data_IF_237169797058
#
_entry.id   IF_237169797058
#
_cell.length_a   1.000
_cell.length_b   1.000
_cell.length_c   1.000
_cell.angle_alpha   90.00
_cell.angle_beta   90.00
_cell.angle_gamma   90.00
#
_symmetry.space_group_name_H-M   'P 1'
#
loop_
_entity.id
_entity.type
_entity.pdbx_description
1 polymer ?
#
# COMPACT_ATOMS: atom_id res chain seq x y z
N UNK A 1 20.98 96.23 65.02
CA UNK A 1 20.68 94.75 64.88
C UNK A 1 19.20 94.08 64.82
N UNK A 2 18.84 93.63 64.07
CA UNK A 2 17.42 93.32 64.04
C UNK A 2 16.71 92.69 64.49
N UNK A 3 15.59 92.01 64.52
CA UNK A 3 14.66 90.86 64.28
C UNK A 3 13.64 91.22 63.74
N UNK A 4 13.52 91.02 62.39
CA UNK A 4 12.97 90.28 61.86
C UNK A 4 11.98 89.44 62.26
N UNK A 5 10.26 90.03 62.27
CA UNK A 5 9.42 88.95 63.22
C UNK A 5 9.09 88.01 61.57
N UNK A 6 9.01 87.19 61.76
CA UNK A 6 8.50 86.27 60.67
C UNK A 6 6.69 85.87 60.85
N UNK A 7 6.34 86.65 60.19
CA UNK A 7 5.18 85.86 59.98
C UNK A 7 4.83 84.56 59.61
N UNK A 8 3.92 83.84 60.43
CA UNK A 8 3.53 82.38 60.42
C UNK A 8 2.17 82.39 59.59
N UNK A 9 2.92 82.01 58.05
CA UNK A 9 1.42 81.87 57.20
C UNK A 9 0.89 80.55 57.84
N UNK A 10 -0.48 80.91 58.14
CA UNK A 10 -1.34 79.48 58.53
C UNK A 10 -1.57 78.67 57.56
N UNK A 11 -0.57 77.32 57.01
CA UNK A 11 -0.73 76.37 55.66
C UNK A 11 -2.35 76.20 55.95
N UNK A 12 -3.32 76.84 55.12
CA UNK A 12 -4.72 75.99 54.77
C UNK A 12 -4.15 74.66 54.17
N UNK A 13 -5.22 73.52 54.83
CA UNK A 13 -4.56 72.09 54.68
C UNK A 13 -5.36 71.82 53.27
N UNK A 14 -5.88 72.11 52.27
CA UNK A 14 -6.20 72.02 51.09
C UNK A 14 -5.14 71.19 50.15
N UNK A 15 -3.80 71.41 50.21
CA UNK A 15 -2.81 70.03 49.39
C UNK A 15 -3.12 68.88 49.67
N UNK A 16 -3.37 68.84 51.51
CA UNK A 16 -3.34 67.05 51.94
C UNK A 16 -5.19 66.65 51.35
N UNK A 17 -5.77 67.43 50.92
CA UNK A 17 -7.38 66.71 50.70
C UNK A 17 -6.78 66.51 48.72
N UNK A 18 -6.41 67.67 48.21
CA UNK A 18 -6.19 67.09 46.91
C UNK A 18 -4.93 66.43 46.47
N UNK A 19 -4.09 65.76 47.62
CA UNK A 19 -3.46 64.87 47.70
C UNK A 19 -3.98 63.62 47.29
N UNK A 20 -4.51 63.03 48.64
CA UNK A 20 -5.43 62.16 49.13
C UNK A 20 -6.65 61.59 48.66
N UNK A 21 -6.85 62.79 47.17
CA UNK A 21 -7.59 62.25 45.90
C UNK A 21 -6.74 61.92 45.14
N UNK A 22 -5.85 62.84 44.87
CA UNK A 22 -5.16 61.92 43.86
C UNK A 22 -4.50 60.59 43.73
N UNK A 23 -4.28 60.34 45.11
CA UNK A 23 -3.91 59.40 45.81
C UNK A 23 -4.71 57.82 45.40
N UNK A 24 -6.04 58.21 46.04
CA UNK A 24 -7.29 57.50 45.40
C UNK A 24 -7.38 56.99 44.37
N UNK A 25 -7.69 58.61 43.10
CA UNK A 25 -7.32 58.34 41.85
C UNK A 25 -6.06 57.26 41.51
N UNK A 26 -5.32 57.35 42.30
CA UNK A 26 -3.71 56.49 41.14
C UNK A 26 -4.13 54.95 41.80
N UNK A 27 -4.73 54.74 43.08
CA UNK A 27 -4.79 53.56 43.65
C UNK A 27 -6.15 52.96 42.66
N UNK A 28 -7.36 53.67 42.13
CA UNK A 28 -8.18 52.72 41.44
C UNK A 28 -8.01 52.99 40.10
N UNK A 29 -6.93 53.52 39.61
CA UNK A 29 -6.29 53.33 38.42
C UNK A 29 -5.43 52.03 38.38
N UNK A 30 -4.56 52.35 39.51
CA UNK A 30 -3.35 50.80 39.44
C UNK A 30 -4.83 49.09 39.21
N UNK A 31 -5.72 49.84 40.69
CA UNK A 31 -6.75 48.25 40.34
C UNK A 31 -6.77 48.14 39.18
N UNK A 32 -7.48 49.01 38.19
CA UNK A 32 -8.11 48.54 36.86
C UNK A 32 -6.92 48.25 35.84
N UNK A 33 -5.90 48.78 35.99
CA UNK A 33 -4.57 48.18 34.84
C UNK A 33 -4.58 47.01 35.77
N UNK A 34 -4.33 46.13 36.71
CA UNK A 34 -4.40 45.23 37.35
C UNK A 34 -5.18 44.30 36.63
N UNK A 35 -6.55 44.72 36.82
CA UNK A 35 -7.48 43.84 36.42
C UNK A 35 -7.42 43.67 35.19
N UNK A 36 -6.83 44.45 34.20
CA UNK A 36 -6.85 44.27 32.33
C UNK A 36 -5.61 43.49 32.41
N UNK A 37 -4.50 43.60 32.94
CA UNK A 37 -3.68 42.55 32.94
C UNK A 37 -4.01 41.42 33.18
N UNK A 38 -4.43 41.11 34.22
CA UNK A 38 -5.22 39.66 34.54
C UNK A 38 -6.07 39.18 33.56
N UNK A 39 -6.79 40.08 32.70
CA UNK A 39 -7.45 39.30 31.80
C UNK A 39 -6.71 39.37 30.13
N UNK A 40 -6.10 40.09 30.15
CA UNK A 40 -4.91 40.10 29.00
C UNK A 40 -4.35 38.91 29.26
N UNK A 41 -3.69 38.59 30.45
CA UNK A 41 -3.03 37.37 30.68
C UNK A 41 -3.41 36.33 30.19
N UNK A 42 -4.99 36.06 30.92
CA UNK A 42 -5.66 34.45 30.78
C UNK A 42 -6.32 34.54 29.31
N UNK A 43 -6.42 35.75 28.70
CA UNK A 43 -6.42 35.68 27.17
C UNK A 43 -5.72 34.92 26.59
N UNK A 44 -4.24 35.72 27.00
CA UNK A 44 -3.09 35.37 26.04
C UNK A 44 -2.40 34.04 26.80
N UNK A 45 -3.29 33.51 27.84
CA UNK A 45 -2.81 32.06 28.16
C UNK A 45 -4.18 30.70 27.39
N UNK A 46 -5.58 31.47 27.25
CA UNK A 46 -6.36 30.85 26.23
C UNK A 46 -5.75 30.79 24.76
N UNK A 47 -5.59 31.52 24.57
CA UNK A 47 -5.11 31.55 23.07
C UNK A 47 -3.67 30.63 22.49
N UNK A 48 -3.04 30.32 23.47
CA UNK A 48 -1.49 29.67 23.86
C UNK A 48 -1.80 28.30 23.78
N UNK A 49 -2.85 28.03 24.65
CA UNK A 49 -3.73 26.49 24.80
C UNK A 49 -4.16 26.17 23.94
N UNK A 50 -4.72 26.83 23.18
CA UNK A 50 -5.89 27.05 21.55
C UNK A 50 -5.40 26.38 20.80
N UNK A 51 -3.89 27.55 20.80
CA UNK A 51 -3.01 26.96 19.21
C UNK A 51 -2.15 25.63 19.35
N UNK A 52 -1.20 25.43 20.85
CA UNK A 52 -1.13 24.29 21.00
C UNK A 52 -1.89 23.23 20.77
N UNK A 53 -3.60 23.05 21.10
CA UNK A 53 -4.25 21.73 20.99
C UNK A 53 -4.46 21.83 19.84
N UNK A 54 -4.99 23.24 18.74
CA UNK A 54 -5.11 23.11 17.69
C UNK A 54 -3.79 22.05 16.55
N UNK A 55 -2.86 22.34 16.92
CA UNK A 55 -1.23 22.13 16.86
C UNK A 55 -1.52 20.51 16.78
N UNK A 56 -1.48 19.95 18.05
CA UNK A 56 -1.48 19.04 18.34
C UNK A 56 -2.32 18.04 17.72
N UNK A 57 -3.35 18.07 17.72
CA UNK A 57 -4.72 17.45 16.94
C UNK A 57 -4.29 17.38 15.53
N UNK A 58 -3.68 18.33 14.99
CA UNK A 58 -2.86 18.16 13.51
C UNK A 58 -1.77 17.22 13.30
N UNK A 59 -1.12 17.34 14.47
CA UNK A 59 0.44 16.14 14.25
C UNK A 59 -0.26 14.70 15.03
N UNK A 60 -1.19 14.12 15.29
CA UNK A 60 -1.87 12.91 15.69
C UNK A 60 -2.58 12.74 14.63
N UNK A 61 -3.38 13.66 13.36
CA UNK A 61 -4.28 12.93 11.98
C UNK A 61 -2.91 12.89 11.29
N UNK A 62 -1.36 14.01 11.05
CA UNK A 62 -0.37 13.70 10.15
C UNK A 62 0.51 12.37 10.64
N UNK A 63 0.30 11.48 12.01
CA UNK A 63 0.83 10.86 12.42
C UNK A 63 0.01 9.38 11.78
N UNK A 64 -1.11 9.74 12.14
CA UNK A 64 -2.17 8.93 11.46
C UNK A 64 -2.09 8.46 9.83
N UNK A 65 -1.88 9.71 9.27
CA UNK A 65 -1.54 9.40 8.00
C UNK A 65 -0.05 8.83 7.26
N UNK A 66 0.60 9.36 7.76
CA UNK A 66 2.13 8.55 8.07
C UNK A 66 2.01 7.03 8.51
N UNK A 67 1.67 6.67 9.80
CA UNK A 67 1.37 5.30 9.57
C UNK A 67 0.42 4.28 8.42
N UNK A 68 -0.69 5.18 8.61
CA UNK A 68 -1.29 4.31 6.81
C UNK A 68 -0.01 4.04 5.86
N UNK A 69 0.86 5.15 5.58
CA UNK A 69 1.65 5.20 4.68
C UNK A 69 2.59 3.49 4.49
N UNK A 70 2.68 4.15 5.84
CA UNK A 70 3.91 2.96 5.94
C UNK A 70 2.87 0.99 6.29
N UNK A 71 1.91 1.24 6.24
CA UNK A 71 1.17 -0.12 6.09
C UNK A 71 0.60 -0.14 5.03
N UNK A 72 0.69 0.53 3.85
CA UNK A 72 0.21 0.39 2.38
C UNK A 72 1.74 -0.54 1.93
N UNK A 73 2.80 0.42 2.19
CA UNK A 73 4.42 0.19 1.82
C UNK A 73 4.55 -1.45 2.57
N UNK A 74 4.10 -1.83 3.51
CA UNK A 74 4.53 -3.04 4.44
C UNK A 74 3.75 -4.06 3.13
N UNK A 75 2.21 -3.88 3.03
CA UNK A 75 1.41 -4.84 2.73
C UNK A 75 2.26 -5.13 1.13
N UNK A 76 2.99 -4.17 -0.09
CA UNK A 76 3.65 -4.57 -0.92
C UNK A 76 4.50 -5.03 -0.64
N UNK A 77 5.11 -4.88 0.39
CA UNK A 77 6.57 -5.83 0.02
C UNK A 77 6.04 -7.28 0.93
N UNK A 78 5.04 -7.38 1.32
CA UNK A 78 4.10 -9.07 1.87
C UNK A 78 3.54 -9.07 0.60
N UNK A 79 3.50 -8.82 -0.66
CA UNK A 79 2.81 -8.65 -2.05
C UNK A 79 4.07 -9.32 -2.77
N UNK A 80 4.95 -8.91 -2.74
CA UNK A 80 6.69 -9.19 -3.17
C UNK A 80 6.75 -10.70 -2.92
N UNK A 81 6.62 -10.40 -1.42
CA UNK A 81 7.21 -11.77 -0.80
C UNK A 81 5.73 -13.08 -1.37
N UNK A 82 4.95 -12.97 -1.07
CA UNK A 82 3.64 -13.91 -1.74
C UNK A 82 4.03 -14.44 -2.93
N UNK A 83 4.48 -13.06 -4.23
CA UNK A 83 4.95 -13.29 -5.54
C UNK A 83 6.10 -14.66 -5.72
N UNK A 84 7.26 -14.06 -4.95
CA UNK A 84 8.24 -15.27 -4.83
C UNK A 84 8.28 -16.59 -4.37
N UNK A 85 6.75 -16.55 -3.04
CA UNK A 85 7.14 -17.80 -2.69
C UNK A 85 6.08 -18.60 -3.38
N UNK A 86 5.17 -17.59 -4.36
CA UNK A 86 4.21 -18.90 -5.33
C UNK A 86 5.11 -19.44 -6.41
N UNK A 87 5.93 -18.24 -6.88
CA UNK A 87 6.98 -18.79 -7.84
C UNK A 87 8.26 -19.47 -7.50
N UNK A 88 8.81 -19.86 -6.13
CA UNK A 88 9.34 -20.92 -5.63
C UNK A 88 8.67 -22.21 -5.33
N UNK A 89 7.58 -22.37 -4.98
CA UNK A 89 6.38 -23.14 -4.87
C UNK A 89 6.68 -24.30 -6.63
N UNK A 90 6.04 -23.08 -7.26
CA UNK A 90 6.27 -24.14 -9.35
C UNK A 90 7.37 -24.32 -9.28
N UNK A 91 8.55 -23.22 -8.85
CA UNK A 91 9.71 -24.25 -9.18
C UNK A 91 10.26 -25.16 -8.52
N UNK A 92 9.85 -25.65 -7.17
CA UNK A 92 10.05 -26.63 -6.40
C UNK A 92 9.42 -27.85 -7.10
N UNK A 93 8.12 -27.63 -7.32
CA UNK A 93 7.50 -28.58 -8.24
C UNK A 93 7.86 -29.43 -9.28
N UNK A 94 8.24 -28.33 -10.30
CA UNK A 94 9.11 -28.70 -11.42
C UNK A 94 10.53 -28.85 -11.36
N UNK A 95 11.39 -28.58 -10.17
CA UNK A 95 12.12 -29.92 -9.71
C UNK A 95 11.91 -31.00 -9.44
N UNK A 96 11.23 -31.53 -8.86
CA UNK A 96 10.79 -32.70 -8.64
C UNK A 96 10.38 -33.53 -9.52
N UNK A 97 9.36 -32.73 -10.72
CA UNK A 97 8.59 -33.73 -11.74
C UNK A 97 10.24 -33.66 -12.49
N UNK A 98 11.23 -33.11 -12.64
CA UNK A 98 12.63 -33.53 -13.82
C UNK A 98 13.32 -33.93 -12.86
N UNK A 99 13.58 -34.15 -11.56
CA UNK A 99 14.48 -35.08 -10.90
C UNK A 99 13.50 -36.92 -11.42
N UNK A 100 12.07 -36.77 -11.26
CA UNK A 100 11.32 -38.13 -11.58
C UNK A 100 11.39 -38.47 -12.96
N UNK A 101 11.10 -37.54 -13.73
CA UNK A 101 11.67 -37.85 -15.49
C UNK A 101 13.25 -38.43 -15.57
N UNK A 102 14.09 -37.35 -14.89
CA UNK A 102 15.35 -37.94 -15.03
C UNK A 102 15.79 -38.99 -14.46
N UNK A 103 15.29 -39.52 -13.69
CA UNK A 103 15.01 -41.04 -12.80
C UNK A 103 14.76 -41.80 -13.74
N UNK A 104 13.87 -41.50 -14.27
CA UNK A 104 12.76 -42.52 -15.27
C UNK A 104 13.72 -42.56 -16.63
N UNK A 105 14.58 -41.68 -16.88
CA UNK A 105 15.49 -41.70 -18.15
C UNK A 105 14.46 -41.34 -19.21
N UNK A 106 13.58 -40.25 -19.38
CA UNK A 106 12.26 -40.15 -19.95
C UNK A 106 12.37 -38.71 -20.33
N UNK A 107 13.26 -38.01 -20.67
CA UNK A 107 14.51 -38.28 -22.16
C UNK A 107 15.67 -38.83 -20.99
N UNK A 108 16.33 -39.47 -21.21
CA UNK A 108 17.64 -39.50 -21.67
C UNK A 108 18.84 -38.73 -21.21
N UNK A 109 19.51 -38.22 -19.97
CA UNK A 109 20.43 -37.09 -19.99
C UNK A 109 21.43 -37.50 -21.35
N UNK A 110 22.12 -38.02 -21.47
CA UNK A 110 22.61 -38.45 -22.24
C UNK A 110 22.43 -38.08 -23.51
N UNK A 111 20.95 -38.24 -23.99
CA UNK A 111 20.50 -37.60 -25.32
C UNK A 111 20.43 -36.51 -25.50
N UNK A 112 19.49 -35.79 -24.09
CA UNK A 112 19.47 -34.10 -23.93
C UNK A 112 20.81 -33.29 -24.06
N UNK A 113 21.90 -34.15 -23.67
CA UNK A 113 23.55 -33.57 -23.68
C UNK A 113 24.06 -33.89 -25.20
N UNK A 114 23.57 -34.58 -26.30
CA UNK A 114 23.80 -35.15 -27.35
C UNK A 114 23.34 -33.84 -28.69
N UNK A 115 21.94 -33.65 -28.40
CA UNK A 115 20.73 -32.66 -28.53
C UNK A 115 21.12 -31.11 -29.17
N UNK A 116 21.28 -30.79 -27.44
CA UNK A 116 21.55 -29.77 -27.01
C UNK A 116 22.66 -29.38 -26.27
N UNK A 117 23.53 -29.35 -26.01
CA UNK A 117 25.11 -29.63 -25.50
C UNK A 117 24.91 -29.63 -24.27
N UNK A 118 26.48 -29.95 -23.60
CA UNK A 118 27.08 -30.26 -22.25
C UNK A 118 25.97 -29.11 -21.53
N UNK A 119 25.38 -28.08 -21.23
CA UNK A 119 24.88 -27.25 -20.70
C UNK A 119 23.33 -27.97 -20.32
N UNK A 120 22.50 -28.04 -21.43
CA UNK A 120 21.83 -28.74 -21.07
C UNK A 120 21.36 -30.16 -20.33
N UNK A 121 22.78 -30.86 -20.59
CA UNK A 121 22.43 -31.87 -19.79
C UNK A 121 23.12 -31.63 -18.29
N UNK A 122 23.73 -31.13 -18.14
CA UNK A 122 24.17 -30.41 -16.82
C UNK A 122 22.65 -30.15 -16.33
N UNK A 123 21.91 -29.05 -16.57
CA UNK A 123 20.45 -28.48 -16.22
C UNK A 123 19.79 -29.66 -15.56
N UNK A 124 19.67 -30.50 -16.79
CA UNK A 124 18.61 -31.41 -16.59
C UNK A 124 18.96 -32.29 -15.51
N UNK A 125 20.20 -33.01 -15.58
CA UNK A 125 20.50 -33.98 -15.23
C UNK A 125 20.83 -33.52 -13.31
N UNK A 126 21.37 -32.48 -12.94
CA UNK A 126 21.12 -31.82 -11.90
C UNK A 126 19.75 -31.99 -11.38
N UNK A 127 18.85 -32.23 -11.29
CA UNK A 127 17.59 -31.76 -11.11
C UNK A 127 17.65 -32.89 -9.93
N UNK A 128 17.28 -32.36 -8.57
CA UNK A 128 16.79 -32.91 -7.40
C UNK A 128 15.18 -32.51 -6.78
N UNK A 129 14.89 -33.32 -5.96
CA UNK A 129 14.13 -33.52 -5.16
C UNK A 129 13.88 -31.97 -4.11
N UNK A 130 13.61 -31.35 -4.32
CA UNK A 130 12.69 -29.75 -3.65
C UNK A 130 11.43 -29.97 -3.07
N UNK A 131 11.52 -29.82 -1.30
CA UNK A 131 10.26 -29.76 -0.52
C UNK A 131 9.92 -28.49 -0.97
N UNK A 132 8.29 -28.32 -1.31
CA UNK A 132 7.31 -27.51 -1.51
C UNK A 132 6.70 -26.77 -0.02
N UNK A 133 6.40 -27.38 0.86
CA UNK A 133 5.78 -27.55 2.11
C UNK A 133 5.74 -26.54 2.75
N UNK A 134 7.04 -26.18 2.71
CA UNK A 134 7.56 -24.78 3.88
C UNK A 134 7.21 -23.33 2.77
N UNK A 135 7.12 -23.58 1.98
CA UNK A 135 7.03 -22.33 1.26
C UNK A 135 5.51 -22.04 1.24
N UNK A 136 4.85 -22.94 1.11
CA UNK A 136 3.19 -22.81 1.15
C UNK A 136 2.93 -22.57 2.79
N UNK A 137 3.39 -22.75 3.77
CA UNK A 137 3.06 -22.52 5.35
C UNK A 137 4.18 -21.37 5.57
N UNK A 138 4.55 -20.56 4.68
CA UNK A 138 5.26 -18.86 4.53
C UNK A 138 4.37 -18.15 3.60
N UNK A 139 3.87 -19.14 2.82
CA UNK A 139 2.80 -18.16 2.08
C UNK A 139 1.73 -17.53 2.80
N UNK A 140 1.12 -18.90 3.53
CA UNK A 140 -0.04 -18.78 4.43
C UNK A 140 0.10 -17.36 5.45
N UNK A 141 1.29 -17.56 6.25
CA UNK A 141 1.83 -16.69 7.09
C UNK A 141 1.80 -14.89 6.92
N UNK A 142 2.27 -15.54 5.36
CA UNK A 142 2.35 -13.89 4.67
C UNK A 142 1.01 -13.16 4.28
N UNK A 143 -0.12 -13.82 3.81
CA UNK A 143 -1.00 -13.57 3.43
C UNK A 143 -1.89 -13.42 4.76
N UNK A 144 -1.64 -14.09 6.06
CA UNK A 144 -2.39 -13.52 7.23
C UNK A 144 -1.97 -12.35 7.67
N UNK A 145 -0.60 -12.27 7.51
CA UNK A 145 -0.12 -10.79 8.36
C UNK A 145 -0.55 -9.29 7.58
N UNK A 146 -1.33 -9.87 6.90
CA UNK A 146 -1.77 -8.32 5.52
C UNK A 146 -2.69 -8.61 5.81
N UNK A 147 -3.29 -9.48 5.97
CA UNK A 147 -5.45 -9.29 6.28
C UNK A 147 -5.86 -9.08 7.77
N UNK A 148 -4.89 -9.92 8.41
CA UNK A 148 -5.17 -9.76 10.19
C UNK A 148 -4.35 -8.79 10.84
N UNK A 149 -3.19 -8.61 10.63
CA UNK A 149 -2.51 -7.65 11.57
C UNK A 149 -2.85 -6.22 10.66
N UNK A 150 -2.12 -6.10 9.10
CA UNK A 150 -2.01 -4.65 8.69
C UNK A 150 -3.25 -3.70 8.13
N UNK A 151 -4.34 -4.72 7.19
CA UNK A 151 -5.24 -3.99 7.58
C UNK A 151 -6.13 -4.10 8.61
N UNK A 152 -6.07 -4.98 9.64
CA UNK A 152 -6.83 -4.37 10.64
C UNK A 152 -6.27 -3.49 11.17
N UNK A 153 -5.14 -3.42 11.60
CA UNK A 153 -4.74 -1.91 12.40
C UNK A 153 -4.51 -0.43 10.90
N UNK A 154 -4.58 -0.69 9.59
CA UNK A 154 -4.98 0.62 8.91
C UNK A 154 -6.24 0.96 9.28
N UNK A 155 -7.57 -0.27 9.39
CA UNK A 155 -8.87 -0.45 9.51
C UNK A 155 -9.11 0.51 10.87
N UNK A 156 -8.72 -0.01 11.62
CA UNK A 156 -8.92 0.77 12.95
C UNK A 156 -8.11 2.45 13.40
N UNK A 157 -6.73 2.91 12.62
CA UNK A 157 -6.54 3.75 12.83
C UNK A 157 -7.56 4.75 11.95
N UNK A 158 -8.10 4.53 10.95
CA UNK A 158 -9.33 5.14 10.05
C UNK A 158 -10.13 5.34 10.63
N UNK A 159 -10.53 4.47 11.33
CA UNK A 159 -11.79 4.35 12.61
C UNK A 159 -11.96 5.22 13.41
N UNK A 160 -10.45 5.57 14.17
CA UNK A 160 -10.35 5.87 15.83
C UNK A 160 -9.35 7.26 15.44
N UNK A 161 -9.07 7.76 14.19
CA UNK A 161 -8.21 8.74 14.32
C UNK A 161 -8.99 10.28 14.76
N UNK A 162 -10.20 10.26 15.32
CA UNK A 162 -10.76 11.30 15.25
C UNK A 162 -10.80 10.97 16.95
N UNK A 163 -11.02 10.34 17.50
CA UNK A 163 -11.71 10.26 18.83
C UNK A 163 -10.12 10.57 19.64
N UNK A 164 -9.03 9.74 18.81
CA UNK A 164 -7.43 9.72 19.27
C UNK A 164 -6.89 11.50 19.13
N UNK A 165 -7.73 12.19 17.95
CA UNK A 165 -7.34 13.73 17.85
C UNK A 165 -8.01 14.54 18.89
N UNK A 166 -9.47 14.07 19.00
CA UNK A 166 -9.82 15.29 20.25
C UNK A 166 -9.64 14.73 21.43
N UNK A 167 -8.97 13.43 21.91
CA UNK A 167 -8.80 13.34 23.23
C UNK A 167 -7.26 13.62 23.83
N UNK A 168 -6.31 14.31 22.52
CA UNK A 168 -5.32 14.34 22.33
C UNK A 168 -5.27 16.05 22.77
N UNK A 169 -6.54 16.53 22.13
CA UNK A 169 -6.44 17.75 22.04
C UNK A 169 -7.21 18.32 23.20
N UNK A 170 -8.27 17.62 23.71
CA UNK A 170 -8.20 18.07 25.20
C UNK A 170 -7.31 17.78 27.00
N UNK A 171 -6.50 16.82 26.27
CA UNK A 171 -5.14 16.45 27.24
C UNK A 171 -4.32 17.61 26.98
N UNK A 172 -3.74 18.33 25.94
CA UNK A 172 -3.33 19.28 25.85
C UNK A 172 -3.44 20.34 26.46
N UNK A 173 -4.77 20.65 26.47
CA UNK A 173 -6.01 22.24 26.45
C UNK A 173 -5.47 21.83 28.42
N UNK A 174 -6.32 20.68 29.11
CA UNK A 174 -6.18 20.80 30.22
C UNK A 174 -4.56 20.50 31.10
N UNK A 175 -3.42 20.15 30.63
CA UNK A 175 -2.33 20.33 30.94
C UNK A 175 -1.55 22.13 30.81
N UNK A 176 -2.07 22.81 29.90
CA UNK A 176 -1.83 24.56 30.15
C UNK A 176 -3.10 25.08 31.56
N UNK A 177 -3.91 24.13 32.18
CA UNK A 177 -4.44 24.45 33.57
C UNK A 177 -4.59 23.76 34.23
N UNK A 178 -3.35 23.29 34.97
CA UNK A 178 -3.51 21.87 36.02
C UNK A 178 -4.01 22.62 37.41
N UNK A 179 -4.48 24.01 37.22
CA UNK A 179 -4.78 24.49 38.59
C UNK A 179 -6.53 24.27 38.78
N UNK A 180 -7.33 23.95 37.47
CA UNK A 180 -8.56 23.71 37.59
C UNK A 180 -9.12 23.67 36.36
N UNK A 181 -10.69 23.18 35.81
CA UNK A 181 -10.70 23.48 34.61
C UNK A 181 -12.29 24.10 34.45
N UNK A 182 -11.83 25.13 35.14
CA UNK A 182 -12.73 26.65 35.56
C UNK A 182 -14.11 26.66 33.97
N UNK A 183 -14.92 25.59 34.07
CA UNK A 183 -16.03 25.69 32.79
C UNK A 183 -14.99 25.61 31.34
N UNK A 184 -14.04 24.71 31.46
CA UNK A 184 -12.80 24.70 30.10
C UNK A 184 -13.58 23.91 29.18
N UNK A 185 -14.31 24.35 28.35
CA UNK A 185 -14.69 23.48 27.16
C UNK A 185 -14.03 23.68 25.29
N UNK A 186 -13.77 22.37 24.86
CA UNK A 186 -13.28 22.33 23.32
C UNK A 186 -14.16 21.85 22.88
N UNK A 187 -14.66 22.59 21.67
CA UNK A 187 -15.44 22.13 20.44
C UNK A 187 -15.25 22.19 19.30
N UNK A 188 -15.05 21.28 18.39
CA UNK A 188 -14.62 21.33 16.93
C UNK A 188 -15.55 22.21 16.11
N UNK A 189 -15.33 23.26 15.42
CA UNK A 189 -16.17 23.98 14.61
C UNK A 189 -16.73 23.46 13.16
N UNK A 190 -15.50 22.94 12.58
CA UNK A 190 -15.29 22.51 11.66
C UNK A 190 -14.48 21.35 11.60
N UNK A 191 -14.68 19.76 10.77
CA UNK A 191 -13.91 19.15 10.56
C UNK A 191 -14.19 18.20 9.23
N UNK A 192 -12.81 18.27 8.11
CA UNK A 192 -12.66 17.88 7.02
C UNK A 192 -12.51 16.45 7.19
N UNK A 193 -12.21 15.60 8.34
CA UNK A 193 -11.93 14.72 8.21
C UNK A 193 -13.02 13.47 7.86
N UNK A 194 -14.33 13.80 8.11
CA UNK A 194 -15.40 12.78 8.08
C UNK A 194 -15.29 12.41 5.89
N UNK A 195 -15.16 11.62 5.91
CA UNK A 195 -14.77 11.09 4.04
C UNK A 195 -13.80 11.44 3.71
N UNK A 196 -13.07 11.89 4.42
CA UNK A 196 -11.85 12.03 4.16
C UNK A 196 -10.90 10.77 3.31
N UNK A 197 -10.81 9.87 4.25
CA UNK A 197 -10.26 8.70 3.62
C UNK A 197 -11.29 7.79 3.55
N UNK A 198 -11.06 7.15 2.15
CA UNK A 198 -11.92 6.14 1.64
C UNK A 198 -11.00 4.94 1.47
N UNK A 199 -11.93 3.84 1.80
CA UNK A 199 -11.82 2.16 1.51
C UNK A 199 -11.44 1.98 -0.04
N UNK A 200 -10.36 1.80 -0.39
CA UNK A 200 -10.28 1.17 -2.08
C UNK A 200 -10.16 -0.18 -1.80
N UNK A 201 -10.79 -1.38 -2.47
CA UNK A 201 -11.06 -2.76 -3.01
C UNK A 201 -8.83 -2.96 -3.45
N UNK A 202 -8.38 -3.75 -2.84
CA UNK A 202 -7.08 -3.76 -3.48
C UNK A 202 -6.49 -4.21 -5.11
N UNK A 203 -7.71 -4.75 -5.53
CA UNK A 203 -7.58 -4.72 -7.11
C UNK A 203 -8.13 -3.58 -7.87
N UNK A 204 -8.22 -2.64 -7.38
CA UNK A 204 -8.94 -1.22 -7.85
C UNK A 204 -7.82 -0.43 -8.72
N UNK A 205 -8.20 0.22 -9.29
CA UNK A 205 -7.29 1.23 -10.16
C UNK A 205 -6.32 1.83 -9.13
N UNK A 206 -6.82 2.74 -8.13
CA UNK A 206 -5.54 3.30 -6.73
C UNK A 206 -5.56 1.91 -6.07
N UNK A 207 -6.09 1.09 -5.90
CA UNK A 207 -5.59 0.06 -5.10
C UNK A 207 -4.50 -0.46 -4.95
N UNK A 208 -3.68 -1.69 -4.32
CA UNK A 208 -2.90 -2.31 -4.23
C UNK A 208 -2.55 -2.77 -5.53
N UNK A 209 -2.85 -3.44 -6.39
CA UNK A 209 -2.21 -4.50 -7.61
C UNK A 209 -1.07 -3.22 -8.31
N UNK A 210 -1.39 -1.86 -8.87
CA UNK A 210 -1.00 -1.18 -9.42
C UNK A 210 0.43 -1.36 -8.70
N UNK A 211 0.69 -1.54 -7.37
CA UNK A 211 2.04 -0.98 -6.69
C UNK A 211 2.50 -1.89 -6.44
N UNK A 212 1.75 -3.46 -6.35
CA UNK A 212 2.08 -4.71 -6.38
C UNK A 212 2.78 -5.45 -7.65
N UNK A 213 2.30 -4.90 -8.46
CA UNK A 213 2.75 -5.37 -10.02
C UNK A 213 4.28 -4.10 -10.48
N UNK A 214 4.43 -3.42 -10.08
CA UNK A 214 5.22 -2.38 -10.10
C UNK A 214 6.42 -2.94 -9.23
N UNK A 215 6.24 -3.32 -7.82
CA UNK A 215 7.45 -3.70 -7.12
C UNK A 215 7.53 -4.93 -7.55
N UNK A 216 7.18 -6.00 -8.19
CA UNK A 216 7.58 -7.70 -8.60
C UNK A 216 8.03 -7.21 -9.53
N UNK A 217 8.19 -6.15 -10.41
CA UNK A 217 8.33 -5.95 -11.59
C UNK A 217 10.02 -5.50 -11.62
N UNK A 218 10.91 -5.27 -10.30
CA UNK A 218 12.09 -5.09 -9.98
C UNK A 218 12.47 -6.28 -10.03
N UNK A 219 12.19 -7.50 -9.70
CA UNK A 219 12.85 -8.50 -9.70
C UNK A 219 12.88 -9.54 -11.28
N UNK A 220 14.09 -9.90 -11.44
CA UNK A 220 14.39 -10.84 -12.73
C UNK A 220 13.75 -12.10 -12.18
N UNK A 221 13.46 -12.68 -11.38
CA UNK A 221 12.93 -13.74 -11.04
C UNK A 221 11.86 -14.35 -11.13
N UNK A 222 10.92 -12.86 -10.57
CA UNK A 222 9.68 -13.16 -11.12
C UNK A 222 9.16 -12.71 -12.73
N UNK A 223 10.19 -12.35 -13.42
CA UNK A 223 9.64 -11.95 -14.46
C UNK A 223 9.61 -13.26 -15.52
N UNK A 224 8.93 -13.48 -16.43
CA UNK A 224 9.24 -14.55 -17.71
C UNK A 224 10.71 -15.27 -17.83
N UNK A 225 10.71 -16.95 -17.09
CA UNK A 225 11.65 -17.48 -17.40
C UNK A 225 11.91 -18.40 -18.47
N UNK A 226 11.58 -18.05 -19.50
CA UNK A 226 11.41 -18.39 -20.86
C UNK A 226 12.89 -18.51 -21.84
N UNK A 227 12.71 -19.83 -21.84
CA UNK A 227 14.06 -19.80 -23.31
C UNK A 227 13.58 -20.88 -24.48
N UNK A 228 14.23 -21.08 -25.44
CA UNK A 228 14.30 -21.90 -26.43
C UNK A 228 15.74 -22.32 -27.09
N UNK A 229 16.04 -23.06 -26.96
CA UNK A 229 17.40 -24.06 -27.81
C UNK A 229 17.06 -24.78 -28.66
N UNK A 230 17.35 -24.73 -29.66
CA UNK A 230 17.67 -25.48 -31.05
C UNK A 230 18.78 -26.41 -31.02
N UNK A 231 18.17 -27.40 -31.36
CA UNK A 231 19.63 -28.33 -31.32
C UNK A 231 20.57 -28.88 -32.56
N UNK A 232 21.79 -29.00 -32.16
CA UNK A 232 22.51 -28.83 -33.49
C UNK A 232 22.82 -29.52 -34.41
N UNK A 233 21.97 -30.40 -34.85
CA UNK A 233 22.01 -31.23 -36.20
C UNK A 233 20.50 -30.88 -36.83
N UNK A 234 20.52 -31.63 -38.56
CA UNK A 234 19.26 -31.90 -39.17
C UNK A 234 18.65 -33.03 -38.95
N UNK A 235 17.67 -33.24 -38.56
CA UNK A 235 16.97 -34.30 -37.68
C UNK A 235 16.34 -35.51 -38.82
N UNK A 236 15.95 -34.80 -40.01
CA UNK A 236 15.36 -35.65 -40.85
C UNK A 236 15.63 -34.83 -42.56
N UNK A 237 15.67 -35.59 -43.71
CA UNK A 237 16.15 -34.89 -44.59
C UNK A 237 14.46 -34.43 -45.22
N UNK A 238 13.70 -34.96 -44.27
CA UNK A 238 11.98 -34.96 -44.68
C UNK A 238 11.68 -33.28 -43.99
N UNK A 239 12.34 -33.02 -42.91
CA UNK A 239 12.30 -31.52 -42.44
C UNK A 239 13.42 -30.90 -41.90
N UNK A 240 14.06 -30.91 -43.20
CA UNK A 240 15.51 -29.86 -43.29
C UNK A 240 15.45 -28.58 -42.59
N UNK A 241 14.70 -28.18 -42.52
CA UNK A 241 14.17 -26.72 -41.84
C UNK A 241 14.42 -26.46 -40.35
N UNK A 242 13.72 -27.51 -40.00
CA UNK A 242 13.27 -27.57 -38.55
C UNK A 242 14.61 -28.46 -37.60
N UNK A 243 14.44 -28.03 -36.29
CA UNK A 243 15.70 -28.40 -35.22
C UNK A 243 14.42 -28.88 -34.35
N UNK A 244 15.27 -30.10 -33.42
CA UNK A 244 14.72 -30.18 -32.14
C UNK A 244 15.08 -29.25 -31.41
N UNK A 245 13.59 -28.94 -30.47
CA UNK A 245 13.55 -28.19 -29.33
C UNK A 245 13.59 -27.86 -27.61
N UNK A 246 14.78 -27.56 -27.18
CA UNK A 246 14.66 -27.51 -25.58
C UNK A 246 14.02 -25.92 -25.25
N UNK A 247 12.08 -25.97 -24.65
CA UNK A 247 11.83 -25.09 -24.39
C UNK A 247 11.51 -25.35 -22.94
N UNK A 248 11.91 -23.77 -22.12
CA UNK A 248 11.58 -23.87 -20.80
C UNK A 248 10.53 -22.64 -20.70
N UNK A 249 9.09 -22.68 -19.99
CA UNK A 249 8.09 -21.48 -20.13
C UNK A 249 8.39 -21.86 -18.64
N UNK A 250 8.46 -20.53 -18.16
CA UNK A 250 8.04 -19.73 -16.31
C UNK A 250 6.98 -18.43 -16.70
N UNK A 251 6.52 -18.45 -15.73
CA UNK A 251 5.99 -17.00 -15.84
C UNK A 251 5.65 -17.04 -14.25
N UNK A 252 5.71 -15.38 -13.45
CA UNK A 252 4.65 -15.39 -12.44
C UNK A 252 3.77 -13.96 -13.15
N UNK A 253 2.52 -14.52 -12.40
CA UNK A 253 1.15 -13.61 -12.55
C UNK A 253 0.22 -13.27 -11.02
N UNK A 254 -0.10 -12.04 -11.48
CA UNK A 254 -1.16 -11.36 -10.41
C UNK A 254 -3.04 -11.92 -10.89
N UNK A 255 -3.68 -13.02 -10.58
CA UNK A 255 -5.01 -12.72 -10.94
C UNK A 255 -5.83 -11.85 -10.93
N UNK A 256 -6.66 -11.82 -11.15
CA UNK A 256 -8.18 -10.58 -11.27
C UNK A 256 -8.58 -10.36 -10.18
N UNK A 257 -8.51 -11.41 -9.18
CA UNK A 257 -9.06 -11.65 -7.83
C UNK A 257 -7.74 -11.33 -6.86
N UNK A 258 -6.46 -11.02 -7.45
CA UNK A 258 -5.34 -10.63 -6.92
C UNK A 258 -4.46 -11.23 -5.62
N UNK A 259 -4.56 -12.76 -6.23
CA UNK A 259 -4.15 -13.70 -5.87
C UNK A 259 -2.89 -13.72 -7.09
N UNK A 260 -1.48 -14.04 -6.35
CA UNK A 260 -0.18 -14.50 -7.01
C UNK A 260 -0.15 -16.39 -7.45
N UNK A 261 0.15 -16.32 -8.78
CA UNK A 261 0.43 -17.57 -9.41
C UNK A 261 1.26 -17.57 -9.73
N UNK A 262 2.34 -18.67 -9.90
CA UNK A 262 3.16 -19.31 -11.23
C UNK A 262 3.43 -20.15 -11.47
N UNK A 263 4.10 -20.72 -12.90
CA UNK A 263 4.09 -21.87 -13.31
C UNK A 263 5.91 -22.01 -13.87
N UNK A 264 6.00 -23.25 -13.95
CA UNK A 264 7.48 -23.48 -14.29
C UNK A 264 7.17 -24.42 -15.28
N UNK A 265 7.77 -24.90 -16.46
CA UNK A 265 7.45 -26.36 -17.84
C UNK A 265 9.31 -25.87 -18.24
N UNK A 266 9.21 -27.28 -18.65
CA UNK A 266 10.34 -27.62 -19.53
C UNK A 266 9.79 -29.09 -20.24
N UNK A 267 10.40 -28.46 -21.32
CA UNK A 267 9.87 -30.33 -22.48
C UNK A 267 11.22 -29.80 -23.34
N UNK A 268 10.99 -31.07 -24.07
CA UNK A 268 11.93 -31.65 -25.16
C UNK A 268 11.22 -31.51 -26.05
N UNK A 269 11.11 -30.99 -27.65
CA UNK A 269 10.61 -31.04 -28.45
C UNK A 269 11.11 -31.81 -29.65
N UNK A 270 10.52 -32.90 -30.20
CA UNK A 270 11.19 -34.09 -31.01
C UNK A 270 10.39 -33.60 -32.46
N UNK A 271 11.28 -33.22 -33.19
CA UNK A 271 10.98 -32.69 -34.69
C UNK A 271 10.59 -34.53 -35.24
N UNK A 272 9.12 -34.52 -35.70
CA UNK A 272 8.74 -36.09 -35.94
C UNK A 272 8.27 -35.55 -37.52
N UNK A 273 7.68 -36.23 -38.40
CA UNK A 273 7.42 -36.20 -39.62
C UNK A 273 6.51 -37.46 -39.99
N UNK A 274 5.48 -37.54 -40.10
CA UNK A 274 4.20 -38.71 -41.27
C UNK A 274 3.87 -37.88 -42.27
N UNK A 275 3.16 -38.93 -42.82
CA UNK A 275 2.48 -38.94 -44.33
C UNK A 275 1.10 -37.73 -44.34
N UNK A 276 0.77 -37.45 -43.18
CA UNK A 276 -0.86 -37.13 -43.05
C UNK A 276 -0.42 -35.72 -42.57
N UNK A 277 0.13 -35.23 -41.54
CA UNK A 277 0.27 -34.14 -40.90
C UNK A 277 1.60 -33.29 -41.37
N UNK A 278 2.72 -34.44 -42.45
CA UNK A 278 4.29 -33.79 -42.11
C UNK A 278 5.07 -33.46 -40.96
N UNK A 279 5.85 -32.44 -41.19
CA UNK A 279 6.93 -32.36 -40.29
C UNK A 279 6.23 -31.62 -38.89
N UNK A 280 6.33 -32.03 -37.54
CA UNK A 280 5.70 -31.49 -36.34
C UNK A 280 6.20 -32.06 -35.28
N UNK A 281 6.12 -31.50 -34.38
CA UNK A 281 6.93 -31.47 -33.13
C UNK A 281 6.12 -32.48 -31.85
N UNK A 282 6.82 -33.01 -31.39
CA UNK A 282 6.28 -34.15 -30.25
C UNK A 282 6.52 -33.92 -29.34
N UNK A 283 5.74 -33.06 -28.08
CA UNK A 283 6.40 -32.66 -26.69
C UNK A 283 6.48 -33.95 -25.94
N UNK A 284 7.93 -33.81 -25.14
CA UNK A 284 8.14 -34.97 -24.27
C UNK A 284 8.41 -34.00 -22.58
N UNK A 285 7.15 -33.97 -22.20
CA UNK A 285 7.63 -33.26 -20.81
C UNK A 285 8.49 -33.76 -19.71
N UNK A 286 9.78 -32.61 -19.87
CA UNK A 286 10.76 -33.05 -18.87
C UNK A 286 10.95 -32.52 -17.74
N UNK A 287 9.77 -31.55 -17.00
CA UNK A 287 9.69 -30.95 -15.77
C UNK A 287 8.89 -29.69 -15.43
N UNK A 288 7.69 -30.01 -14.59
CA UNK A 288 6.56 -29.35 -14.90
C UNK A 288 6.09 -29.01 -13.39
N UNK A 289 5.49 -27.77 -12.96
CA UNK A 289 5.07 -26.64 -12.07
C UNK A 289 4.15 -26.03 -11.64
N UNK A 290 3.45 -26.22 -11.38
CA UNK A 290 2.02 -24.60 -11.09
C UNK A 290 1.40 -24.64 -9.77
N UNK A 291 1.76 -23.71 -8.68
CA UNK A 291 1.33 -23.11 -8.09
C UNK A 291 0.57 -21.83 -7.96
N UNK A 292 -1.05 -22.22 -8.00
CA UNK A 292 -2.07 -21.04 -8.33
C UNK A 292 -3.42 -21.83 -7.95
N UNK A 293 -4.48 -20.67 -6.95
CA UNK A 293 -5.57 -21.12 -6.91
C UNK A 293 -6.48 -21.51 -8.28
N UNK A 294 -6.16 -19.99 -9.04
CA UNK A 294 -6.81 -19.77 -10.16
C UNK A 294 -6.13 -19.57 -11.46
N UNK A 295 -6.93 -19.63 -12.67
CA UNK A 295 -5.68 -18.82 -13.39
C UNK A 295 -4.50 -19.35 -14.36
N UNK A 296 -5.11 -20.85 -14.62
CA UNK A 296 -3.91 -22.12 -15.20
C UNK A 296 -3.15 -21.40 -16.26
N UNK A 297 -4.50 -20.91 -17.28
CA UNK A 297 -4.71 -20.41 -18.11
C UNK A 297 -3.68 -19.58 -18.95
N UNK A 298 -3.51 -18.61 -17.55
CA UNK A 298 -2.48 -17.69 -17.85
C UNK A 298 -0.78 -18.15 -18.27
N UNK A 299 -0.66 -19.36 -17.86
CA UNK A 299 0.60 -19.99 -18.13
C UNK A 299 0.58 -20.55 -19.77
N UNK A 300 -0.59 -20.64 -20.36
CA UNK A 300 -0.22 -21.32 -21.45
C UNK A 300 -1.55 -22.23 -21.75
N UNK A 301 -1.76 -23.08 -23.07
CA UNK A 301 -2.85 -23.70 -23.50
C UNK A 301 -2.42 -24.92 -22.49
N UNK A 302 -3.49 -25.79 -22.07
CA UNK A 302 -3.67 -26.88 -21.38
C UNK A 302 -4.69 -27.58 -21.25
N UNK A 303 -5.08 -29.28 -21.18
CA UNK A 303 -6.13 -29.32 -20.60
C UNK A 303 -5.83 -30.18 -19.59
N UNK A 304 -6.71 -30.58 -18.53
CA UNK A 304 -6.70 -31.50 -17.78
C UNK A 304 -6.89 -32.71 -17.27
N UNK A 305 -7.10 -33.44 -18.48
CA UNK A 305 -7.26 -34.82 -18.76
C UNK A 305 -5.76 -35.48 -19.70
N UNK A 306 -4.81 -34.68 -19.77
CA UNK A 306 -3.51 -35.19 -20.63
C UNK A 306 -3.50 -36.98 -20.08
N UNK A 307 -2.95 -37.74 -21.12
CA UNK A 307 -3.15 -39.35 -21.17
C UNK A 307 -1.36 -39.07 -20.61
N UNK A 308 -0.87 -40.12 -19.53
CA UNK A 308 0.59 -39.84 -18.75
C UNK A 308 1.44 -40.94 -19.91
N UNK A 309 1.06 -41.42 -21.14
CA UNK A 309 1.69 -41.93 -21.96
C UNK A 309 0.66 -42.10 -23.59
N UNK A 310 1.62 -41.99 -24.21
CA UNK A 310 0.84 -42.13 -25.73
C UNK A 310 0.81 -43.48 -26.24
N UNK A 311 1.05 -44.33 -25.65
CA UNK A 311 1.16 -45.52 -25.70
C UNK A 311 -0.05 -46.34 -27.10
N UNK A 312 -1.17 -46.17 -26.43
CA UNK A 312 -2.43 -46.48 -26.92
C UNK A 312 -3.01 -45.54 -27.92
N UNK A 313 -2.43 -44.68 -28.26
CA UNK A 313 -2.69 -43.74 -29.36
C UNK A 313 -1.45 -42.82 -29.80
N UNK A 314 -1.25 -42.33 -30.93
CA UNK A 314 -0.52 -41.63 -31.84
C UNK A 314 -0.62 -40.54 -31.10
N UNK A 315 0.27 -39.40 -30.37
CA UNK A 315 0.74 -38.27 -29.68
C UNK A 315 -0.10 -37.30 -30.89
N UNK A 316 0.13 -37.41 -32.33
CA UNK A 316 -0.70 -36.23 -32.78
C UNK A 316 -2.41 -36.22 -33.43
N UNK A 317 -2.42 -37.61 -33.29
CA UNK A 317 -4.09 -37.75 -33.49
C UNK A 317 -4.85 -38.02 -32.46
N UNK A 318 -3.82 -37.60 -31.03
CA UNK A 318 -4.83 -37.15 -29.92
C UNK A 318 -5.26 -35.79 -29.45
N UNK A 319 -3.92 -35.33 -30.32
CA UNK A 319 -3.83 -33.62 -29.81
C UNK A 319 -4.75 -33.20 -30.79
N UNK A 320 -4.66 -33.68 -32.20
CA UNK A 320 -6.27 -33.01 -33.14
C UNK A 320 -7.29 -33.29 -32.39
N UNK A 321 -7.61 -35.08 -31.78
CA UNK A 321 -9.04 -34.98 -31.49
C UNK A 321 -9.39 -34.28 -30.19
N UNK A 322 -8.47 -33.58 -29.11
CA UNK A 322 -8.57 -33.38 -27.62
C UNK A 322 -8.67 -31.94 -27.38
N UNK A 323 -7.60 -31.41 -28.56
CA UNK A 323 -7.09 -30.11 -28.17
C UNK A 323 -7.06 -29.09 -29.51
N UNK A 324 -6.46 -28.07 -29.30
CA UNK A 324 -6.10 -27.04 -29.95
C UNK A 324 -5.09 -26.65 -30.23
N UNK A 325 -3.82 -27.55 -29.72
CA UNK A 325 -2.50 -26.93 -29.71
C UNK A 325 -1.89 -27.39 -31.50
N UNK A 326 -1.37 -26.02 -31.49
CA UNK A 326 -0.17 -26.08 -32.50
C UNK A 326 0.90 -26.53 -32.38
N UNK A 327 1.42 -28.12 -33.14
CA UNK A 327 2.18 -29.09 -33.35
C UNK A 327 3.39 -28.32 -34.24
N UNK A 328 3.10 -27.67 -35.17
CA UNK A 328 4.01 -26.90 -36.48
C UNK A 328 4.44 -26.12 -35.65
N UNK A 329 4.25 -25.12 -34.99
CA UNK A 329 5.16 -24.00 -34.53
C UNK A 329 4.66 -23.49 -32.97
N UNK A 330 3.80 -24.13 -32.45
CA UNK A 330 3.64 -23.72 -31.02
C UNK A 330 5.19 -23.51 -30.75
N UNK A 331 5.18 -22.05 -29.58
CA UNK A 331 6.26 -21.96 -28.22
C UNK A 331 5.88 -22.07 -27.21
N UNK A 332 4.59 -23.13 -26.42
CA UNK A 332 4.39 -23.23 -25.53
C UNK A 332 4.73 -25.07 -25.09
N UNK A 333 4.59 -25.51 -23.81
CA UNK A 333 4.83 -27.00 -23.32
C UNK A 333 3.52 -27.13 -23.11
N UNK A 334 2.43 -27.31 -23.76
CA UNK A 334 1.23 -27.24 -22.83
C UNK A 334 1.06 -29.32 -22.82
N UNK A 335 1.34 -30.12 -23.15
CA UNK A 335 1.66 -31.04 -22.02
C UNK A 335 2.46 -31.10 -20.78
N UNK A 336 3.70 -30.69 -20.70
CA UNK A 336 3.81 -30.26 -19.36
C UNK A 336 3.06 -29.82 -18.68
N UNK A 337 2.64 -28.39 -19.14
CA UNK A 337 1.74 -27.74 -18.40
C UNK A 337 0.40 -28.35 -17.81
N UNK A 338 0.04 -29.30 -19.15
CA UNK A 338 -1.41 -30.00 -18.61
C UNK A 338 -1.18 -30.83 -17.18
N UNK A 339 0.26 -31.72 -17.22
CA UNK A 339 0.73 -32.43 -16.21
C UNK A 339 0.73 -31.48 -14.47
N UNK A 340 0.79 -29.89 -14.91
CA UNK A 340 1.39 -29.59 -14.01
C UNK A 340 -0.50 -28.92 -13.40
N UNK A 341 -0.81 -28.97 -14.28
CA UNK A 341 -2.26 -28.11 -14.03
C UNK A 341 -2.96 -29.63 -12.94
N UNK A 342 -3.06 -30.63 -13.63
CA UNK A 342 -3.78 -31.67 -12.82
C UNK A 342 -2.80 -31.86 -11.36
N UNK A 343 -2.19 -31.66 -11.46
CA UNK A 343 -1.56 -32.38 -9.93
C UNK A 343 -0.72 -30.25 -9.16
N UNK A 344 -1.40 -29.22 -9.51
CA UNK A 344 -1.22 -27.82 -9.04
C UNK A 344 -0.67 -27.81 -7.53
N UNK A 345 -0.22 -27.19 -6.68
CA UNK A 345 -0.12 -26.44 -5.46
C UNK A 345 -1.19 -25.52 -5.42
N UNK A 346 -2.27 -25.39 -4.37
CA UNK A 346 -3.00 -24.49 -4.11
C UNK A 346 -1.94 -23.49 -2.65
N UNK A 347 -1.95 -22.58 -3.23
CA UNK A 347 -1.80 -21.56 -1.76
C UNK A 347 -2.78 -20.70 -1.23
N UNK A 348 -3.83 -20.87 -1.42
CA UNK A 348 -5.13 -20.86 -0.59
C UNK A 348 -4.92 -19.08 -0.33
N UNK A 349 -4.29 -18.22 -0.86
CA UNK A 349 -4.57 -16.82 -0.42
C UNK A 349 -5.99 -15.95 -0.78
N UNK A 350 -5.48 -15.20 0.28
CA UNK A 350 -7.13 -14.46 0.17
C UNK A 350 -7.36 -13.02 -0.76
N UNK A 351 -5.76 -12.30 -1.78
CA UNK A 351 -5.79 -11.68 -2.75
C UNK A 351 -5.30 -10.32 -2.63
N UNK A 352 -5.09 -9.68 -2.42
CA UNK A 352 -5.16 -7.87 -2.19
C UNK A 352 -5.60 -7.70 -1.23
N UNK A 353 -5.69 -6.85 -0.34
CA UNK A 353 -5.80 -6.41 1.16
C UNK A 353 -6.43 -4.89 0.36
N UNK A 354 -7.75 -4.44 1.00
CA UNK A 354 -7.61 -3.14 0.76
C UNK A 354 -6.36 -1.89 1.32
N UNK A 355 -6.93 -0.98 0.81
CA UNK A 355 -6.53 0.27 0.98
C UNK A 355 -7.25 1.36 0.99
N UNK A 356 -6.58 2.28 2.04
CA UNK A 356 -7.13 3.90 2.34
C UNK A 356 -6.85 4.81 1.35
N UNK A 357 -7.22 5.83 0.71
CA UNK A 357 -6.98 6.97 -0.16
C UNK A 357 -7.78 7.66 0.16
N UNK A 358 -7.14 9.36 -0.05
CA UNK A 358 -7.80 10.46 0.29
C UNK A 358 -9.37 10.26 -0.77
N UNK A 359 -10.06 10.86 -0.15
CA UNK A 359 -11.13 11.04 -1.12
C UNK A 359 -11.53 12.48 -2.38
N UNK A 360 -10.72 13.64 -1.88
CA UNK A 360 -10.33 14.60 -2.94
C UNK A 360 -8.84 14.39 -3.56
N UNK A 361 -8.23 13.87 -4.33
CA UNK A 361 -6.83 14.02 -4.76
C UNK A 361 -6.15 15.78 -5.42
N UNK A 362 -6.95 16.64 -5.30
CA UNK A 362 -6.81 18.21 -5.69
C UNK A 362 -6.18 18.67 -4.19
N UNK A 363 -6.38 18.22 -3.44
CA UNK A 363 -5.90 19.06 -1.81
C UNK A 363 -5.84 17.48 -1.16
N UNK A 364 -3.88 17.86 -0.61
CA UNK A 364 -3.23 17.06 -0.45
C UNK A 364 -3.02 17.55 1.21
N UNK A 365 -4.51 17.31 1.78
CA UNK A 365 -4.77 18.21 3.33
C UNK A 365 -5.91 17.89 3.72
N UNK A 366 -5.60 18.02 5.03
CA UNK A 366 -7.02 17.84 5.89
C UNK A 366 -6.71 18.97 6.97
N UNK A 367 -8.01 19.45 7.29
CA UNK A 367 -7.90 20.60 8.74
C UNK A 367 -9.26 20.28 9.11
N UNK A 368 -9.37 20.96 10.43
CA UNK A 368 -10.51 21.21 11.34
C UNK A 368 -10.29 22.78 12.02
N UNK A 369 -11.15 22.81 13.09
CA UNK A 369 -11.39 24.44 13.51
C UNK A 369 -11.84 23.76 14.70
N UNK A 370 -11.32 24.77 15.57
CA UNK A 370 -11.65 24.19 17.67
C UNK A 370 -11.80 25.92 17.63
N UNK A 371 -12.92 25.69 19.29
CA UNK A 371 -13.13 26.61 19.71
C UNK A 371 -13.40 26.33 21.49
N UNK A 372 -12.09 26.65 21.76
CA UNK A 372 -12.03 26.42 23.23
C UNK A 372 -12.57 27.96 24.05
N UNK A 373 -13.66 28.00 25.13
CA UNK A 373 -14.29 28.74 26.04
C UNK A 373 -13.88 28.17 27.81
N UNK A 374 -13.72 29.14 28.71
CA UNK A 374 -13.04 28.96 30.03
C UNK A 374 -13.52 30.37 30.80
N UNK A 375 -14.35 30.39 31.87
CA UNK A 375 -14.35 31.25 32.97
C UNK A 375 -13.25 32.00 33.62
N UNK A 376 -13.44 33.01 33.48
CA UNK A 376 -12.48 33.67 33.93
C UNK A 376 -13.14 35.19 35.51
N UNK A 377 -13.11 35.21 36.58
CA UNK A 377 -14.05 36.40 37.26
C UNK A 377 -14.53 36.68 36.92
N UNK A 378 -15.89 35.79 36.15
CA UNK A 378 -17.56 35.92 35.77
C UNK A 378 -17.32 35.97 34.52
N UNK A 379 -16.54 36.43 33.83
CA UNK A 379 -16.24 36.60 32.02
C UNK A 379 -15.91 34.98 31.26
N UNK A 380 -17.02 34.88 30.21
CA UNK A 380 -16.36 33.91 29.40
C UNK A 380 -15.26 34.46 28.43
N UNK A 381 -14.04 34.03 28.67
CA UNK A 381 -12.76 34.05 27.51
C UNK A 381 -13.29 32.94 26.59
N UNK A 382 -13.18 33.48 24.96
CA UNK A 382 -13.36 32.78 24.40
C UNK A 382 -12.16 32.70 22.93
N UNK A 383 -11.65 31.73 22.31
CA UNK A 383 -10.38 31.40 21.28
C UNK A 383 -10.93 30.36 20.22
N UNK A 384 -10.22 30.75 19.65
CA UNK A 384 -10.03 29.65 18.31
C UNK A 384 -8.73 29.55 17.36
N UNK A 385 -8.86 28.20 17.21
CA UNK A 385 -7.83 28.61 16.34
C UNK A 385 -8.13 26.93 15.06
N UNK A 386 -7.31 27.21 14.06
CA UNK A 386 -7.05 25.58 13.11
C UNK A 386 -6.06 25.33 13.13
N UNK A 387 -5.92 23.97 13.15
CA UNK A 387 -5.18 22.50 12.51
C UNK A 387 -5.13 22.41 11.54
N UNK A 388 -3.96 21.85 10.15
CA UNK A 388 -4.23 21.27 9.09
C UNK A 388 -2.84 20.13 9.08
N UNK A 389 -3.83 19.01 8.73
CA UNK A 389 -2.49 18.01 8.43
C UNK A 389 -2.39 18.12 6.51
N UNK A 390 -1.20 18.40 5.80
CA UNK A 390 -0.85 18.12 4.78
C UNK A 390 0.60 17.66 4.30
N UNK A 391 0.48 16.99 2.95
CA UNK A 391 0.99 16.32 2.40
C UNK A 391 2.22 17.20 1.53
N UNK A 392 3.78 17.28 2.24
CA UNK A 392 4.60 17.94 1.01
C UNK A 392 6.20 17.22 1.53
N UNK A 393 6.65 17.04 0.21
CA UNK A 393 7.71 16.08 -0.17
C UNK A 393 8.57 16.59 0.42
N UNK A 394 10.22 16.71 0.70
CA UNK A 394 11.68 17.09 1.41
C UNK A 394 11.59 17.54 -0.01
N UNK A 395 12.22 19.25 0.04
CA UNK A 395 13.31 19.72 -1.00
C UNK A 395 14.14 19.03 -1.29
N UNK A 396 14.20 19.33 -3.32
CA UNK A 396 14.79 18.72 -4.21
C UNK A 396 14.17 17.43 -4.20
N UNK A 397 12.72 16.74 -3.96
CA UNK A 397 12.61 15.44 -4.45
C UNK A 397 11.63 15.79 -5.46
N UNK A 398 12.04 15.55 -6.71
CA UNK A 398 11.38 15.27 -8.33
C UNK A 398 10.45 14.32 -8.46
N UNK A 399 9.17 14.44 -7.81
CA UNK A 399 8.63 12.65 -8.55
C UNK A 399 8.06 13.49 -9.80
N UNK A 400 8.37 12.29 -10.56
CA UNK A 400 8.14 12.29 -11.85
C UNK A 400 6.62 12.94 -12.45
N UNK A 401 6.36 13.63 -13.37
CA UNK A 401 5.23 14.08 -14.00
C UNK A 401 4.17 12.86 -13.36
N UNK A 402 3.20 13.39 -12.49
CA UNK A 402 1.76 12.80 -12.37
C UNK A 402 1.56 12.53 -10.61
N UNK A 403 0.83 12.68 -10.41
CA UNK A 403 -0.02 12.80 -9.02
C UNK A 403 0.90 11.86 -8.18
N UNK A 404 1.04 12.14 -6.87
CA UNK A 404 1.76 11.49 -5.89
C UNK A 404 0.44 10.61 -5.31
N UNK A 405 0.49 9.00 -4.96
CA UNK A 405 -0.19 8.93 -4.14
C UNK A 405 -0.12 8.63 -3.12
N UNK A 406 -0.40 10.09 -2.35
CA UNK A 406 -0.10 10.44 -1.19
C UNK A 406 0.02 8.82 -0.06
N UNK A 407 -1.13 8.65 0.04
CA UNK A 407 -1.00 7.50 0.89
C UNK A 407 -0.10 6.10 1.08
N UNK A 408 1.10 6.25 0.04
CA UNK A 408 2.02 5.43 0.21
C UNK A 408 3.64 5.97 0.13
N UNK A 409 3.16 7.70 0.75
CA UNK A 409 4.25 8.20 0.94
C UNK A 409 4.65 8.30 2.55
N UNK A 410 5.47 8.83 3.58
CA UNK A 410 4.76 9.13 4.71
C UNK A 410 5.77 10.50 5.11
N UNK A 411 4.89 11.18 4.17
CA UNK A 411 5.46 12.75 4.20
C UNK A 411 3.97 13.93 4.57
N UNK A 412 3.27 13.53 5.84
CA UNK A 412 2.59 14.06 5.94
C UNK A 412 2.97 15.08 6.97
N UNK A 413 3.00 16.23 7.29
CA UNK A 413 3.18 17.65 7.86
C UNK A 413 1.89 18.51 8.72
N UNK A 414 2.39 18.36 10.24
CA UNK A 414 1.34 19.07 10.90
C UNK A 414 1.75 21.06 10.30
N UNK A 415 0.60 21.81 10.68
CA UNK A 415 0.54 23.71 10.29
C UNK A 415 -0.85 24.49 11.18
N UNK A 416 -0.88 25.03 11.61
CA UNK A 416 -1.17 26.22 11.85
C UNK A 416 -2.25 26.23 10.79
N UNK A 417 -3.46 26.88 11.02
CA UNK A 417 -4.26 27.06 9.81
C UNK A 417 -4.83 28.69 10.44
N UNK A 418 -5.05 29.43 9.41
CA UNK A 418 -5.93 30.71 9.81
C UNK A 418 -7.03 30.28 10.03
N UNK A 419 -7.90 30.32 11.64
CA UNK A 419 -9.62 30.30 11.82
C UNK A 419 -10.09 31.71 10.71
N UNK A 420 -10.77 30.79 10.50
CA UNK A 420 -11.86 31.63 9.00
C UNK A 420 -11.32 31.61 7.66
N UNK A 421 -10.28 31.48 7.34
CA UNK A 421 -9.65 31.03 6.01
C UNK A 421 -10.54 29.86 5.36
N UNK A 422 -10.89 29.81 4.05
CA UNK A 422 -11.79 28.67 3.70
C UNK A 422 -10.76 27.53 3.28
N UNK A 423 -10.75 26.79 4.18
CA UNK A 423 -10.13 25.38 4.56
C UNK A 423 -10.44 24.67 3.18
N UNK A 424 -9.69 23.66 2.39
CA UNK A 424 -9.92 23.07 1.53
C UNK A 424 -11.35 22.27 1.29
N UNK A 425 -12.25 22.68 0.93
CA UNK A 425 -13.96 22.43 0.74
C UNK A 425 -14.15 21.10 -0.14
N UNK A 426 -14.12 20.36 0.52
CA UNK A 426 -14.82 19.35 0.20
C UNK A 426 -15.87 19.13 -0.55
N UNK A 427 -15.92 18.88 -2.08
CA UNK A 427 -17.13 19.76 -2.89
C UNK A 427 -18.30 18.57 -2.72
N UNK A 428 -19.11 19.33 -1.81
CA UNK A 428 -20.33 18.91 -1.84
C UNK A 428 -21.01 18.86 -3.28
N UNK A 429 -21.23 17.57 -3.89
CA UNK A 429 -22.11 18.16 -4.80
C UNK A 429 -23.38 17.96 -4.90
N UNK A 430 -23.86 18.93 -4.99
CA UNK A 430 -25.76 19.15 -4.75
C UNK A 430 -26.22 18.45 -5.97
N UNK A 431 -27.23 17.33 -5.45
CA UNK A 431 -27.72 16.54 -6.29
C UNK A 431 -28.92 17.24 -6.35
N UNK A 432 -28.60 18.26 -7.92
CA UNK A 432 -29.92 18.24 -8.20
C UNK A 432 -30.79 17.20 -9.04
N UNK A 433 -32.20 17.52 -8.84
CA UNK A 433 -32.90 16.42 -8.86
C UNK A 433 -33.12 17.01 -10.67
N UNK A 434 -33.94 15.98 -11.28
CA UNK A 434 -34.30 16.53 -12.53
C UNK A 434 -35.55 17.35 -12.57
N UNK A 435 -35.38 18.64 -13.37
CA UNK A 435 -36.57 19.44 -13.35
C UNK A 435 -36.81 18.97 -14.65
N UNK A 436 -37.95 18.67 -14.96
CA UNK A 436 -38.87 18.54 -16.05
C UNK A 436 -39.49 19.43 -16.62
N UNK A 437 -39.50 19.48 -18.01
CA UNK A 437 -40.10 20.83 -18.63
C UNK A 437 -40.58 20.16 -20.29
N UNK A 438 -41.33 20.53 -20.57
CA UNK A 438 -42.64 19.89 -21.36
C UNK A 438 -42.55 18.83 -22.87
#
# INVERSE_FOLDING_TARGET
MRPTRAAVTRQAGQALALGLALMALAGMAWLALYGLGQRAGARAQLLRATDAAAYSGAVVQARALNLLAYIHRAQVGHQVALAHLASLAAWARFAQTQAARRTAQNPPVALIGLLFGPRAARGYGAAQDAPAGDLMQAYAAHDELAHRVLQQAADTLARDARATRDATMRAVLRAHYPQGDDGLTLEVLRDDWPGYLRRVTGTGARGLRGWAQRAAGYFDFLQPRDFTREGNWIVSPRCPTRRHELRRRGVTWLDRDGRWGASDTLSFHAVRSNRWIGCYFREYAMGWGLAADSGATRAGPHVLRAPEDFSQQDFWRWVHRHTSWNLLGGRHNPLALSYAASRRLSPGGRGLPAVYEPASSSEAAVGFEIRTQRREEGIVLSARAAGQSHFSLPPGTSVARGRPDVLFLPYWQARRAAADAALPMGARRTVRGPESRP
#
